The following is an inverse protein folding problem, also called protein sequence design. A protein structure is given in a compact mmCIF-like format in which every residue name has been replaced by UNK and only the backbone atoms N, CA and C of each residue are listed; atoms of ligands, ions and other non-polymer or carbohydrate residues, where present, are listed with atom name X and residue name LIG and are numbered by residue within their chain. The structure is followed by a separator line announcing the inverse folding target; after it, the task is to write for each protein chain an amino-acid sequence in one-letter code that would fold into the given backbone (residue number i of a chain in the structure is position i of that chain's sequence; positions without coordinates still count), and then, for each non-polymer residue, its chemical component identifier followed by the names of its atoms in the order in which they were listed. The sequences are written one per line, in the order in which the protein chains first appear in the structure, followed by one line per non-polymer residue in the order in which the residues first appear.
data_IF_133794123615
#
_entry.id   IF_133794123615
#
_cell.length_a   1.000
_cell.length_b   1.000
_cell.length_c   1.000
_cell.angle_alpha   90.00
_cell.angle_beta   90.00
_cell.angle_gamma   90.00
#
_symmetry.space_group_name_H-M   'P 1'
#
loop_
_entity.id
_entity.type
_entity.pdbx_description
1 polymer ?
#
# COMPACT_ATOMS: atom_id res chain seq x y z
N UNK A 1 20.88 7.23 -0.36
CA UNK A 1 20.30 7.48 -1.52
C UNK A 1 19.47 8.31 -0.98
N UNK A 2 19.12 10.22 -0.95
CA UNK A 2 18.34 11.01 -0.58
C UNK A 2 16.98 10.90 -1.54
N UNK A 3 16.00 10.76 -0.64
CA UNK A 3 14.06 10.39 -1.32
C UNK A 3 14.04 11.79 -0.58
N UNK A 4 14.00 12.98 -1.82
CA UNK A 4 13.65 14.13 -1.34
C UNK A 4 11.82 14.04 -2.37
N UNK A 5 11.02 14.63 -0.89
CA UNK A 5 9.59 13.78 -1.74
C UNK A 5 9.59 15.93 -2.10
N UNK A 6 9.71 16.43 -3.08
CA UNK A 6 9.65 17.20 -3.68
C UNK A 6 8.23 17.07 -4.19
N UNK A 7 6.88 17.18 -3.61
CA UNK A 7 5.59 17.36 -3.98
C UNK A 7 4.13 18.09 -3.12
N UNK A 8 4.67 19.42 -3.60
CA UNK A 8 3.46 20.40 -2.87
C UNK A 8 1.91 19.77 -3.49
N UNK A 9 1.48 18.56 -3.02
CA UNK A 9 0.53 18.04 -3.62
C UNK A 9 -0.21 18.24 -2.11
N UNK A 10 -1.57 19.17 -2.61
CA UNK A 10 -2.71 18.79 -1.76
C UNK A 10 -3.01 17.82 -0.71
N UNK A 11 -3.10 17.40 0.51
CA UNK A 11 -3.01 16.09 0.43
C UNK A 11 -4.65 16.47 0.90
N UNK A 12 -5.42 15.44 0.66
CA UNK A 12 -6.82 15.29 0.88
C UNK A 12 -7.23 14.04 1.98
N UNK A 13 -8.15 14.67 2.84
CA UNK A 13 -8.02 13.51 3.95
C UNK A 13 -9.63 13.57 4.28
N UNK A 14 -9.79 12.31 4.70
CA UNK A 14 -11.37 12.33 5.77
C UNK A 14 -11.70 12.36 6.34
N UNK A 15 -12.73 13.35 6.78
CA UNK A 15 -12.99 13.99 7.93
C UNK A 15 -14.21 13.23 8.25
N UNK A 16 -14.27 12.19 9.37
CA UNK A 16 -15.55 11.66 10.07
C UNK A 16 -16.01 12.89 11.29
N UNK A 17 -17.26 12.75 11.64
CA UNK A 17 -17.98 13.88 12.29
C UNK A 17 -18.92 12.80 13.54
N UNK A 18 -18.34 13.03 14.18
CA UNK A 18 -19.67 12.45 15.75
C UNK A 18 -20.21 13.41 16.31
N UNK A 19 -21.68 13.10 16.61
CA UNK A 19 -22.38 14.02 17.61
C UNK A 19 -22.22 13.41 19.19
N UNK A 20 -22.14 14.02 19.66
CA UNK A 20 -21.96 13.25 21.09
C UNK A 20 -23.11 13.26 22.13
N UNK A 21 -23.68 12.23 22.76
CA UNK A 21 -24.83 12.88 23.61
C UNK A 21 -24.89 14.32 24.49
N UNK A 22 -24.03 14.27 24.82
CA UNK A 22 -23.83 15.88 25.11
C UNK A 22 -23.75 17.14 24.38
N UNK A 23 -24.04 17.04 22.98
CA UNK A 23 -24.10 17.72 21.88
C UNK A 23 -23.36 18.20 21.40
N UNK A 24 -21.75 18.06 21.11
CA UNK A 24 -20.43 18.30 21.36
C UNK A 24 -20.62 17.22 20.07
N UNK A 25 -19.74 18.04 19.21
CA UNK A 25 -19.15 17.64 17.48
C UNK A 25 -17.84 17.25 17.92
N UNK A 26 -17.50 15.47 18.27
CA UNK A 26 -16.36 15.35 17.46
C UNK A 26 -15.94 15.05 16.34
N UNK A 27 -14.84 15.80 15.77
CA UNK A 27 -14.06 15.50 14.46
C UNK A 27 -12.48 14.55 14.41
N UNK A 28 -12.52 13.59 13.53
CA UNK A 28 -11.39 12.91 13.53
C UNK A 28 -11.15 12.97 11.88
N UNK A 29 -10.11 12.10 11.94
CA UNK A 29 -9.67 11.71 10.43
C UNK A 29 -9.40 10.56 10.45
N UNK A 30 -10.22 9.44 9.37
CA UNK A 30 -10.27 8.75 9.14
C UNK A 30 -8.74 7.75 8.79
N UNK A 31 -7.51 8.57 8.44
CA UNK A 31 -6.30 8.24 8.31
C UNK A 31 -5.59 8.43 8.63
N UNK A 32 -6.01 9.09 9.82
CA UNK A 32 -4.86 9.33 10.90
C UNK A 32 -5.15 9.12 12.67
N UNK A 33 -5.74 7.93 13.05
CA UNK A 33 -5.99 7.51 14.40
C UNK A 33 -6.09 8.36 15.61
N UNK A 34 -4.60 9.05 15.61
CA UNK A 34 -4.49 9.86 16.59
C UNK A 34 -4.66 11.35 16.31
N UNK A 35 -5.72 11.98 15.16
CA UNK A 35 -6.05 13.05 15.00
C UNK A 35 -7.05 12.96 15.32
N UNK A 36 -7.72 13.97 16.43
CA UNK A 36 -9.20 13.67 17.06
C UNK A 36 -9.28 14.99 17.67
N UNK A 37 -10.32 15.79 17.75
CA UNK A 37 -10.70 16.97 18.58
C UNK A 37 -12.67 17.06 18.84
N UNK A 38 -12.73 17.55 19.75
CA UNK A 38 -14.19 17.89 20.44
C UNK A 38 -14.18 19.42 20.40
N UNK A 39 -15.27 19.72 20.08
CA UNK A 39 -15.74 20.96 20.26
C UNK A 39 -17.28 21.30 20.20
N UNK A 40 -17.78 22.58 20.68
CA UNK A 40 -19.39 23.13 20.99
C UNK A 40 -19.85 22.75 19.42
N UNK A 41 -19.29 22.96 18.22
CA UNK A 41 -19.73 23.26 17.26
C UNK A 41 -19.24 22.47 15.53
N UNK A 42 -20.19 22.29 15.16
CA UNK A 42 -19.14 21.31 14.23
C UNK A 42 -18.22 22.63 13.42
N UNK A 43 -18.08 23.48 13.10
CA UNK A 43 -17.58 24.63 12.48
C UNK A 43 -15.91 24.54 13.43
N UNK A 44 -16.62 24.62 14.62
CA UNK A 44 -15.38 24.89 15.40
C UNK A 44 -14.48 23.60 15.05
N UNK A 45 -14.72 21.90 15.28
CA UNK A 45 -14.26 21.07 15.54
C UNK A 45 -13.41 20.88 14.30
N UNK A 46 -14.02 21.43 12.74
CA UNK A 46 -13.63 21.52 11.37
C UNK A 46 -12.18 22.65 11.54
N UNK A 47 -12.43 24.07 12.09
CA UNK A 47 -11.33 24.56 12.41
C UNK A 47 -10.32 24.06 13.08
N UNK A 48 -10.57 23.23 14.44
CA UNK A 48 -9.41 22.46 14.95
C UNK A 48 -8.91 21.55 14.57
N UNK A 49 -9.50 20.67 13.82
CA UNK A 49 -8.87 19.62 13.19
C UNK A 49 -8.11 19.83 12.05
N UNK A 50 -8.14 20.59 11.42
CA UNK A 50 -7.34 20.93 10.40
C UNK A 50 -6.12 22.05 10.96
N UNK A 51 -6.32 22.45 12.00
CA UNK A 51 -5.13 22.81 12.71
C UNK A 51 -4.23 22.17 13.17
N UNK A 52 -4.91 21.30 13.78
CA UNK A 52 -4.28 20.09 14.46
C UNK A 52 -3.33 19.01 13.22
N UNK A 53 -3.95 18.87 12.08
CA UNK A 53 -3.13 17.82 11.07
C UNK A 53 -2.17 19.39 10.53
N UNK A 54 -2.59 20.13 10.13
CA UNK A 54 -1.36 21.03 9.75
C UNK A 54 -0.15 21.66 10.57
N UNK A 55 -0.32 21.37 12.21
CA UNK A 55 0.52 21.03 12.99
C UNK A 55 1.48 20.19 12.97
N UNK A 56 0.68 19.13 12.75
CA UNK A 56 1.43 18.12 13.31
C UNK A 56 2.42 17.58 11.65
N UNK A 57 2.07 17.19 10.83
CA UNK A 57 2.35 17.36 9.78
C UNK A 57 3.73 18.29 9.41
N UNK A 58 3.55 19.66 9.68
CA UNK A 58 4.63 20.30 9.83
C UNK A 58 5.75 20.26 10.57
N UNK A 59 5.51 19.37 12.17
CA UNK A 59 6.15 18.58 12.74
C UNK A 59 6.71 17.74 12.84
N UNK A 60 6.51 16.70 11.72
CA UNK A 60 6.74 15.19 11.66
C UNK A 60 8.05 14.96 10.80
N UNK A 61 9.01 14.30 11.17
CA UNK A 61 10.05 14.11 10.47
C UNK A 61 9.94 12.96 9.96
N UNK A 62 10.03 12.15 8.76
CA UNK A 62 9.85 10.77 8.04
C UNK A 62 11.54 10.48 8.30
N UNK A 63 11.52 9.53 9.10
CA UNK A 63 12.82 8.92 9.06
C UNK A 63 12.96 7.85 8.37
N UNK A 64 13.50 7.47 7.75
CA UNK A 64 13.85 5.93 7.00
C UNK A 64 14.31 5.16 7.99
N UNK A 65 13.65 4.26 8.19
CA UNK A 65 13.53 3.06 9.30
C UNK A 65 14.24 1.32 8.46
N UNK A 66 15.45 0.92 8.01
CA UNK A 66 16.38 -0.25 7.72
C UNK A 66 15.89 -0.97 8.51
N UNK A 67 14.93 -2.10 8.35
CA UNK A 67 14.82 -3.17 9.18
C UNK A 67 15.38 -4.52 8.22
N UNK A 68 16.75 -4.76 8.63
CA UNK A 68 17.32 -5.87 8.45
C UNK A 68 16.52 -7.00 9.25
N UNK A 69 15.36 -7.81 8.04
CA UNK A 69 15.07 -8.61 8.22
C UNK A 69 16.38 -9.89 8.67
N UNK A 70 17.02 -10.47 9.20
CA UNK A 70 18.18 -11.63 9.39
C UNK A 70 17.51 -12.63 8.35
N UNK A 71 18.32 -12.48 7.19
CA UNK A 71 17.93 -13.75 6.58
C UNK A 71 17.80 -14.94 7.39
N UNK A 72 17.22 -15.48 7.66
CA UNK A 72 16.69 -16.72 7.50
C UNK A 72 17.12 -17.45 6.36
N UNK A 73 17.88 -18.16 6.49
CA UNK A 73 18.42 -18.83 4.96
C UNK A 73 17.78 -19.73 4.43
N UNK A 74 16.29 -19.03 4.14
CA UNK A 74 15.25 -19.33 3.83
C UNK A 74 15.87 -20.07 2.23
N UNK A 75 16.79 -21.25 2.22
CA UNK A 75 16.41 -21.69 0.78
C UNK A 75 15.20 -21.51 -0.16
N UNK A 76 15.28 -20.96 -1.31
CA UNK A 76 14.15 -21.07 -2.03
C UNK A 76 13.68 -22.60 -2.39
N UNK A 77 12.08 -22.25 -1.57
CA UNK A 77 11.42 -23.08 -1.51
C UNK A 77 11.27 -24.10 -3.44
N UNK A 78 11.78 -23.24 -4.19
CA UNK A 78 11.86 -23.48 -5.87
C UNK A 78 13.14 -24.05 -6.28
N UNK A 79 14.49 -24.31 -4.97
CA UNK A 79 15.56 -24.65 -5.15
C UNK A 79 16.20 -25.97 -5.82
N UNK A 80 14.90 -27.14 -5.18
CA UNK A 80 15.16 -28.52 -5.83
C UNK A 80 14.18 -28.61 -6.84
N UNK A 81 13.73 -27.92 -7.59
CA UNK A 81 12.98 -27.60 -8.76
C UNK A 81 13.82 -27.74 -10.02
N UNK A 82 15.12 -26.89 -9.77
CA UNK A 82 16.11 -26.41 -10.97
C UNK A 82 16.32 -27.82 -11.54
N UNK A 83 15.91 -27.74 -13.47
CA UNK A 83 16.28 -28.94 -14.01
C UNK A 83 15.22 -30.34 -13.70
N UNK A 84 14.37 -30.06 -13.03
CA UNK A 84 13.69 -31.34 -12.48
C UNK A 84 13.20 -31.99 -14.17
N UNK A 85 12.67 -31.40 -15.16
CA UNK A 85 12.59 -31.65 -16.63
C UNK A 85 13.63 -32.01 -17.47
N UNK A 86 14.69 -31.42 -16.97
CA UNK A 86 16.14 -31.13 -18.16
C UNK A 86 16.38 -32.85 -18.85
N UNK A 87 16.16 -33.46 -19.52
CA UNK A 87 16.15 -34.25 -20.43
C UNK A 87 15.08 -34.72 -20.57
N UNK A 88 13.79 -34.80 -20.03
CA UNK A 88 12.80 -35.24 -20.84
C UNK A 88 12.07 -35.63 -21.44
N UNK A 89 12.23 -36.46 -22.76
CA UNK A 89 11.44 -36.28 -23.67
C UNK A 89 9.60 -36.52 -23.64
N UNK A 90 9.56 -37.05 -23.25
CA UNK A 90 7.71 -36.96 -22.14
C UNK A 90 7.42 -35.38 -22.15
N UNK A 91 8.08 -34.56 -21.65
CA UNK A 91 7.68 -33.28 -20.92
C UNK A 91 8.11 -32.43 -22.36
N UNK A 92 9.18 -32.75 -23.02
CA UNK A 92 9.64 -31.78 -23.64
C UNK A 92 8.41 -31.87 -25.04
N UNK A 93 7.77 -33.53 -25.11
CA UNK A 93 6.59 -33.31 -26.58
C UNK A 93 5.37 -32.64 -25.87
N UNK A 94 4.86 -32.84 -25.05
CA UNK A 94 3.73 -31.91 -24.34
C UNK A 94 3.98 -30.46 -24.38
N UNK A 95 4.97 -29.91 -23.76
CA UNK A 95 5.85 -28.59 -24.16
C UNK A 95 5.79 -27.85 -25.65
N UNK A 96 5.75 -28.63 -26.25
CA UNK A 96 5.92 -28.24 -28.14
C UNK A 96 4.32 -28.32 -28.02
N UNK A 97 3.79 -29.20 -27.91
CA UNK A 97 2.38 -29.44 -28.09
C UNK A 97 1.36 -28.11 -27.72
N UNK A 98 1.64 -27.51 -26.41
CA UNK A 98 1.17 -26.20 -25.51
C UNK A 98 1.50 -25.08 -26.42
N UNK A 99 2.71 -25.44 -26.81
CA UNK A 99 3.31 -23.64 -27.64
C UNK A 99 2.39 -23.83 -29.07
N UNK A 100 2.34 -25.18 -29.75
CA UNK A 100 2.12 -24.85 -31.07
C UNK A 100 0.18 -24.64 -30.86
N UNK A 101 -0.25 -24.98 -29.62
CA UNK A 101 -1.81 -24.52 -29.40
C UNK A 101 -1.82 -22.89 -29.26
N UNK A 102 -0.85 -22.30 -28.02
CA UNK A 102 -0.63 -20.67 -27.90
C UNK A 102 -0.61 -19.93 -28.95
N UNK A 103 0.36 -20.61 -30.09
CA UNK A 103 0.87 -20.05 -31.22
C UNK A 103 -0.40 -20.18 -32.30
N UNK A 104 -1.39 -21.21 -32.31
CA UNK A 104 -2.39 -21.08 -33.13
C UNK A 104 -3.30 -20.06 -32.88
N UNK A 105 -3.57 -19.97 -31.18
CA UNK A 105 -4.39 -18.92 -30.46
C UNK A 105 -3.72 -17.27 -30.92
N UNK A 106 -2.83 -17.35 -31.73
CA UNK A 106 -2.52 -16.04 -31.87
C UNK A 106 -2.73 -15.84 -33.24
N UNK A 107 -2.25 -16.57 -34.17
CA UNK A 107 -2.90 -16.57 -35.42
C UNK A 107 -3.82 -16.08 -36.18
N UNK A 108 -5.07 -17.24 -35.45
CA UNK A 108 -6.45 -16.64 -35.49
C UNK A 108 -7.04 -15.58 -34.77
N UNK A 109 -6.04 -14.28 -34.78
CA UNK A 109 -6.23 -12.96 -34.21
C UNK A 109 -6.06 -12.23 -35.17
N UNK A 110 -5.22 -12.40 -36.30
CA UNK A 110 -4.45 -11.72 -37.21
C UNK A 110 -5.70 -11.43 -38.31
#
# INVERSE_FOLDING_TARGET
MNIVLSSTSALNFHVLLEQTATGRTIASIAELANCQVEADTRKAALEAIQELVSDRLNNVEVLPLEVSLSESKRENPWTEFIGMFEGDDEFAEMAAQWQAERNQATDDLA
#
